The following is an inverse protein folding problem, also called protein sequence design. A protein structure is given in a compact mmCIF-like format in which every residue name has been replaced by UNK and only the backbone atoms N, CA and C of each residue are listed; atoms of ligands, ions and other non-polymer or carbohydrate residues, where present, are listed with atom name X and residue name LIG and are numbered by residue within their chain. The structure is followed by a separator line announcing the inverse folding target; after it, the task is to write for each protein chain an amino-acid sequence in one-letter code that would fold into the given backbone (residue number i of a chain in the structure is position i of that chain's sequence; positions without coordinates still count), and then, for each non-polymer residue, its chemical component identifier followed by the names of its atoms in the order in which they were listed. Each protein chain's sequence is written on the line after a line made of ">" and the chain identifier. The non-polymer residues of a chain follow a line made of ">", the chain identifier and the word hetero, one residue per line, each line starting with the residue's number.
data_IF_668594277607
#
_entry.id   IF_668594277607
#
_cell.length_a   1.000
_cell.length_b   1.000
_cell.length_c   1.000
_cell.angle_alpha   90.00
_cell.angle_beta   90.00
_cell.angle_gamma   90.00
#
_symmetry.space_group_name_H-M   'P 1'
#
loop_
_entity.id
_entity.type
_entity.pdbx_description
1 polymer ?
#
# COMPACT_ATOMS: atom_id res chain seq x y z
N UNK A 1 18.61 -6.10 28.65
CA UNK A 1 18.44 -7.31 27.86
C UNK A 1 17.20 -7.63 28.86
N UNK A 2 15.79 -7.93 28.20
CA UNK A 2 14.64 -8.86 28.54
C UNK A 2 14.37 -10.15 28.78
N UNK A 3 13.94 -10.81 29.59
CA UNK A 3 13.86 -12.41 29.73
C UNK A 3 12.27 -12.25 29.69
N UNK A 4 12.07 -13.76 29.69
CA UNK A 4 10.82 -14.12 29.92
C UNK A 4 10.39 -14.98 31.05
N UNK A 5 9.53 -14.63 32.03
CA UNK A 5 9.49 -15.77 33.33
C UNK A 5 8.43 -16.60 33.28
N UNK A 6 8.37 -17.62 33.78
CA UNK A 6 7.28 -18.30 34.10
C UNK A 6 6.08 -18.02 35.29
N UNK A 7 5.24 -17.12 34.66
CA UNK A 7 4.41 -16.42 35.95
C UNK A 7 3.67 -17.90 36.92
N UNK A 8 3.58 -19.13 36.98
CA UNK A 8 3.47 -20.11 38.03
C UNK A 8 4.55 -20.12 38.91
N UNK A 9 6.25 -20.73 38.01
CA UNK A 9 7.04 -21.15 38.57
C UNK A 9 8.24 -20.12 39.33
N UNK A 10 7.75 -18.58 38.49
CA UNK A 10 9.22 -17.77 38.35
C UNK A 10 10.58 -17.89 37.53
N UNK A 11 10.60 -19.46 36.94
CA UNK A 11 11.51 -19.77 36.20
C UNK A 11 11.97 -19.06 35.17
N UNK A 12 12.97 -18.23 34.75
CA UNK A 12 13.48 -18.06 33.25
C UNK A 12 13.81 -18.84 32.06
N UNK A 13 12.49 -18.20 31.52
CA UNK A 13 12.36 -18.96 29.92
C UNK A 13 12.87 -18.65 28.73
N UNK A 14 13.94 -17.82 29.11
CA UNK A 14 14.82 -17.03 28.05
C UNK A 14 14.71 -15.68 28.14
N UNK A 15 15.80 -15.37 26.33
CA UNK A 15 15.53 -13.84 26.28
C UNK A 15 14.17 -13.78 25.09
N UNK A 16 13.29 -12.40 25.36
CA UNK A 16 12.20 -12.46 24.62
C UNK A 16 12.55 -12.06 23.62
N UNK A 17 11.67 -12.61 22.68
CA UNK A 17 11.94 -12.65 21.34
C UNK A 17 10.44 -12.66 20.98
N UNK A 18 9.95 -11.41 19.87
CA UNK A 18 8.54 -10.64 19.60
C UNK A 18 8.03 -9.14 20.46
N UNK A 19 6.54 -9.26 20.83
CA UNK A 19 5.64 -8.46 21.11
C UNK A 19 5.76 -8.82 22.73
N UNK A 20 5.92 -7.63 23.32
CA UNK A 20 5.85 -8.03 24.87
C UNK A 20 5.34 -6.23 25.40
N UNK A 21 4.25 -6.52 26.41
CA UNK A 21 4.05 -5.84 27.81
C UNK A 21 4.64 -5.70 28.93
N UNK A 22 4.64 -4.27 29.28
CA UNK A 22 5.85 -3.92 30.57
C UNK A 22 5.18 -2.89 31.02
N UNK A 23 4.61 -2.92 32.27
CA UNK A 23 4.01 -1.95 32.95
C UNK A 23 2.95 -0.64 32.10
N UNK A 24 1.93 -1.14 31.37
CA UNK A 24 1.14 -0.73 30.51
C UNK A 24 1.15 -0.27 29.08
N UNK A 25 2.92 -0.32 28.70
CA UNK A 25 3.45 -0.16 27.43
C UNK A 25 3.65 -1.13 26.59
N UNK A 26 4.00 -0.97 25.10
CA UNK A 26 4.10 -2.50 24.19
C UNK A 26 5.36 -2.14 23.76
N UNK A 27 6.42 -3.20 24.11
CA UNK A 27 7.79 -3.46 23.30
C UNK A 27 7.99 -4.28 22.27
N UNK A 28 8.84 -4.27 21.48
CA UNK A 28 9.29 -5.39 20.36
C UNK A 28 10.92 -5.71 20.84
N UNK A 29 11.50 -6.68 21.65
CA UNK A 29 12.51 -7.19 21.45
C UNK A 29 12.51 -8.25 20.24
N UNK A 30 14.09 -8.18 19.95
CA UNK A 30 14.97 -9.61 19.71
C UNK A 30 16.16 -10.06 20.48
N UNK A 31 16.07 -11.18 21.08
CA UNK A 31 16.97 -11.70 21.95
C UNK A 31 17.21 -10.96 23.14
N UNK A 32 16.00 -10.79 23.50
CA UNK A 32 16.21 -10.03 24.85
C UNK A 32 16.41 -8.18 24.39
N UNK A 33 16.90 -7.81 23.17
CA UNK A 33 17.24 -6.82 23.25
C UNK A 33 15.86 -5.72 22.45
N UNK A 34 15.65 -4.50 22.92
CA UNK A 34 14.75 -4.06 22.81
C UNK A 34 14.98 -3.35 21.34
N UNK A 35 13.77 -3.04 20.49
CA UNK A 35 14.18 -2.37 19.60
C UNK A 35 12.94 -1.12 19.20
N UNK A 36 13.63 0.18 18.36
CA UNK A 36 12.69 1.15 18.03
C UNK A 36 12.55 1.58 16.41
N UNK A 37 12.15 1.96 16.36
CA UNK A 37 11.50 2.60 14.99
C UNK A 37 10.25 2.12 14.51
N UNK A 38 10.18 2.08 13.12
CA UNK A 38 9.41 1.38 12.24
C UNK A 38 9.94 -0.43 12.39
N UNK A 39 8.86 -1.44 12.24
CA UNK A 39 8.55 -2.89 12.51
C UNK A 39 7.40 -3.22 11.85
N UNK A 40 7.78 -4.11 10.76
CA UNK A 40 6.33 -4.64 9.88
C UNK A 40 6.30 -5.79 10.71
N UNK A 41 5.48 -6.25 11.49
CA UNK A 41 5.42 -7.51 12.63
C UNK A 41 3.90 -7.72 12.64
N UNK A 42 4.00 -9.34 11.94
CA UNK A 42 2.36 -10.52 11.93
C UNK A 42 2.12 -10.30 13.59
N UNK A 43 0.77 -10.00 13.66
CA UNK A 43 0.14 -10.21 15.58
C UNK A 43 -0.13 -11.19 15.38
N UNK A 44 -1.16 -11.92 16.85
CA UNK A 44 -1.62 -12.57 16.97
C UNK A 44 -2.69 -13.56 16.76
N UNK A 45 -3.05 -12.68 15.82
CA UNK A 45 -4.23 -13.13 14.66
C UNK A 45 -3.54 -13.33 13.63
N UNK A 46 -2.38 -13.17 12.98
CA UNK A 46 -1.65 -13.28 11.45
C UNK A 46 -1.70 -12.41 10.97
N UNK A 47 -2.32 -11.16 11.13
CA UNK A 47 -2.41 -9.73 10.72
C UNK A 47 -1.02 -9.45 10.38
N UNK A 48 -0.47 -8.68 9.15
CA UNK A 48 0.69 -8.01 9.41
C UNK A 48 0.11 -6.55 9.60
N UNK A 49 0.77 -5.91 10.51
CA UNK A 49 0.59 -4.09 10.20
C UNK A 49 2.04 -3.92 10.81
N UNK A 50 2.20 -2.45 10.44
CA UNK A 50 3.29 -1.52 11.11
C UNK A 50 3.09 -1.29 12.54
N UNK A 51 4.40 -1.14 12.88
CA UNK A 51 4.75 -0.85 14.30
C UNK A 51 5.73 0.01 14.60
N UNK A 52 5.11 1.51 15.44
CA UNK A 52 6.06 2.37 16.03
C UNK A 52 6.69 1.94 17.33
N UNK A 53 7.94 2.06 17.44
CA UNK A 53 8.62 1.83 18.93
C UNK A 53 9.27 3.24 19.39
N UNK A 54 9.19 4.10 20.05
CA UNK A 54 9.95 5.12 20.07
C UNK A 54 10.94 4.91 19.99
N UNK A 55 12.13 5.70 19.92
CA UNK A 55 13.71 6.35 19.59
C UNK A 55 14.47 5.89 21.28
N UNK A 56 13.79 6.57 22.13
CA UNK A 56 14.58 6.49 23.32
C UNK A 56 13.74 5.72 24.39
N UNK A 57 12.99 5.37 24.48
CA UNK A 57 12.11 4.97 25.83
C UNK A 57 11.67 3.52 24.90
N UNK A 58 12.02 3.16 23.71
CA UNK A 58 11.39 1.94 23.16
C UNK A 58 9.37 1.50 23.37
N UNK A 59 9.02 2.70 23.50
CA UNK A 59 7.83 1.90 23.94
C UNK A 59 7.27 2.68 22.70
N UNK A 60 5.99 1.27 22.65
CA UNK A 60 5.10 1.63 21.41
C UNK A 60 4.30 2.72 21.72
N UNK A 61 4.31 3.78 20.26
CA UNK A 61 3.41 5.38 20.65
C UNK A 61 2.20 4.65 20.66
N UNK A 62 1.51 5.74 21.07
CA UNK A 62 -0.12 5.92 21.53
C UNK A 62 -0.57 6.75 21.17
N UNK A 63 -1.94 7.36 20.23
CA UNK A 63 -2.79 8.26 19.86
C UNK A 63 -2.44 8.82 18.52
N UNK A 64 -2.38 10.13 18.31
CA UNK A 64 -2.22 10.62 16.89
C UNK A 64 -0.13 10.98 16.68
N UNK A 65 0.27 11.13 15.83
CA UNK A 65 1.51 11.54 15.67
C UNK A 65 1.89 11.63 14.81
N UNK A 66 2.60 13.14 13.68
CA UNK A 66 2.84 13.43 12.77
C UNK A 66 4.46 14.15 12.50
N UNK A 67 5.09 12.92 13.30
CA UNK A 67 6.70 13.01 13.67
C UNK A 67 7.42 12.11 12.45
N UNK A 68 6.92 11.65 10.72
CA UNK A 68 7.09 10.81 10.26
C UNK A 68 7.35 11.45 8.76
N UNK A 69 5.71 12.08 8.39
CA UNK A 69 6.09 12.69 7.45
C UNK A 69 5.41 14.36 7.61
N UNK A 70 5.86 15.31 6.74
CA UNK A 70 5.20 16.52 6.70
C UNK A 70 3.48 16.37 6.25
N UNK A 71 2.88 16.57 6.95
CA UNK A 71 1.46 16.64 6.56
C UNK A 71 0.42 15.31 6.89
N UNK A 72 1.07 14.62 7.00
CA UNK A 72 0.61 13.06 7.83
C UNK A 72 0.47 13.10 8.84
N UNK A 73 -0.21 12.79 9.89
CA UNK A 73 -1.08 12.19 10.83
C UNK A 73 -1.26 10.74 11.51
N UNK A 74 -0.53 10.21 11.95
CA UNK A 74 -0.84 8.80 11.83
C UNK A 74 -1.47 8.52 13.34
N UNK A 75 -2.19 7.44 13.45
CA UNK A 75 -3.00 7.19 14.82
C UNK A 75 -2.25 5.86 15.45
N UNK A 76 -1.72 5.48 16.51
CA UNK A 76 -1.51 4.06 16.86
C UNK A 76 -1.96 3.74 18.44
N UNK A 77 -2.27 2.53 17.95
CA UNK A 77 -2.54 1.45 19.06
C UNK A 77 -1.40 1.23 20.17
N UNK A 78 -0.70 1.29 20.86
CA UNK A 78 0.10 0.83 22.02
C UNK A 78 1.15 0.40 20.93
N UNK A 79 1.77 0.75 19.94
CA UNK A 79 2.93 1.16 18.94
C UNK A 79 2.15 0.62 17.16
N UNK A 80 0.99 -0.21 17.37
CA UNK A 80 0.40 -0.72 15.94
C UNK A 80 -0.04 0.90 15.70
N UNK A 81 0.25 1.08 14.09
CA UNK A 81 -0.24 1.39 13.52
C UNK A 81 -1.91 0.91 12.81
N UNK A 82 -2.67 2.00 13.36
CA UNK A 82 -4.19 1.98 12.82
C UNK A 82 -4.71 1.14 11.23
N UNK A 83 -3.93 2.91 10.51
CA UNK A 83 -4.39 2.45 9.37
C UNK A 83 -3.75 3.85 8.84
N UNK A 84 -3.33 3.84 7.70
CA UNK A 84 -2.63 4.55 6.68
C UNK A 84 -3.49 5.70 6.53
N UNK A 85 -2.78 7.26 5.70
CA UNK A 85 -3.51 8.06 5.44
C UNK A 85 -3.19 8.69 4.42
N UNK A 86 -4.21 9.18 3.63
CA UNK A 86 -3.99 10.07 2.46
C UNK A 86 -2.98 11.57 2.50
N UNK A 87 -2.97 11.73 1.36
CA UNK A 87 -2.21 13.02 0.93
C UNK A 87 -2.78 13.49 -0.09
N UNK A 88 -3.30 14.40 -0.30
CA UNK A 88 -3.63 15.10 -1.29
C UNK A 88 -2.73 16.72 -1.33
N UNK A 89 -1.85 17.03 -2.67
CA UNK A 89 -1.40 18.24 -3.13
C UNK A 89 -1.39 18.29 -4.72
N UNK A 90 -1.14 19.46 -4.74
CA UNK A 90 -1.10 20.20 -6.43
C UNK A 90 -0.68 18.73 -7.30
N UNK A 91 0.13 18.04 -7.14
CA UNK A 91 0.84 16.75 -7.85
C UNK A 91 -0.07 15.86 -8.20
N UNK A 92 -1.12 16.03 -7.51
CA UNK A 92 -2.03 14.12 -6.85
C UNK A 92 -2.00 13.92 -5.39
N UNK A 93 -2.71 12.46 -5.54
CA UNK A 93 -3.37 12.24 -4.05
C UNK A 93 -2.03 10.65 -3.81
N UNK A 94 -1.63 10.74 -2.60
CA UNK A 94 -0.60 9.52 -2.25
C UNK A 94 -1.11 8.88 -1.23
N UNK A 95 -1.74 7.86 -0.84
CA UNK A 95 -1.43 6.50 0.28
C UNK A 95 -0.26 6.29 0.93
N UNK A 96 -0.51 7.03 2.51
CA UNK A 96 0.70 6.84 3.44
C UNK A 96 0.60 5.51 4.22
N UNK A 97 1.56 4.42 4.57
CA UNK A 97 1.17 3.29 5.25
C UNK A 97 2.39 2.83 5.49
N UNK A 98 2.82 2.72 7.03
CA UNK A 98 3.95 3.11 7.64
C UNK A 98 5.21 4.35 7.38
N UNK A 99 6.48 3.35 7.35
CA UNK A 99 7.84 4.10 6.94
C UNK A 99 7.58 4.63 5.59
N UNK A 100 6.67 4.43 4.84
CA UNK A 100 6.75 4.81 3.10
C UNK A 100 5.24 4.72 2.97
N UNK A 101 4.82 5.64 1.61
CA UNK A 101 4.02 5.52 0.66
C UNK A 101 3.34 4.03 -0.17
N UNK A 102 2.41 4.03 -0.50
CA UNK A 102 2.18 2.70 -1.49
C UNK A 102 2.38 3.24 -3.02
N UNK A 103 3.37 2.92 -3.95
CA UNK A 103 3.87 3.16 -5.10
C UNK A 103 4.11 1.79 -5.97
N UNK A 104 4.07 1.64 -7.17
CA UNK A 104 3.62 1.22 -8.30
C UNK A 104 3.20 -0.39 -8.08
N UNK A 105 2.02 -0.23 -8.20
CA UNK A 105 1.47 -1.78 -7.86
C UNK A 105 -0.18 -0.97 -7.43
N UNK A 106 -0.72 -2.29 -7.72
CA UNK A 106 -2.39 -2.36 -6.86
C UNK A 106 -2.44 -2.41 -5.70
N UNK A 107 -3.02 -1.62 -4.76
CA UNK A 107 -3.06 -1.76 -3.62
C UNK A 107 -5.00 -1.29 -3.32
N UNK A 108 -5.49 -2.42 -2.12
CA UNK A 108 -6.95 -2.18 -1.68
C UNK A 108 -6.35 -1.28 -0.34
N UNK A 109 -7.38 -0.21 -0.29
CA UNK A 109 -7.95 0.89 1.17
C UNK A 109 -9.26 0.76 1.36
N UNK A 110 -9.48 0.34 2.60
CA UNK A 110 -10.56 0.16 3.11
C UNK A 110 -11.73 -0.46 2.27
N UNK A 111 -11.27 -1.63 1.28
CA UNK A 111 -12.57 -2.27 0.30
C UNK A 111 -12.05 -1.76 -1.06
N UNK A 112 -11.71 -0.55 -1.20
CA UNK A 112 -12.03 -0.54 -2.79
C UNK A 112 -10.30 -0.35 -2.67
N UNK A 113 -10.27 -0.56 -4.47
CA UNK A 113 -9.05 -1.20 -5.52
C UNK A 113 -8.26 0.40 -5.97
N UNK A 114 -7.13 0.37 -5.55
CA UNK A 114 -6.10 1.43 -6.71
C UNK A 114 -5.09 0.59 -7.15
N UNK A 115 -4.74 1.43 -8.32
CA UNK A 115 -3.37 1.39 -8.54
C UNK A 115 -2.60 2.71 -8.33
N UNK A 116 -1.60 2.55 -7.82
CA UNK A 116 -0.80 3.62 -7.81
C UNK A 116 0.77 3.35 -8.56
N UNK A 117 1.31 4.68 -9.04
CA UNK A 117 2.49 5.33 -9.99
C UNK A 117 3.39 4.91 -9.78
N UNK A 118 4.90 4.63 -9.69
CA UNK A 118 6.04 4.20 -9.18
C UNK A 118 6.79 5.47 -8.68
N UNK A 119 6.22 6.81 -8.69
CA UNK A 119 6.23 8.12 -7.57
C UNK A 119 4.89 7.71 -6.45
N UNK A 120 4.13 6.90 -6.42
CA UNK A 120 3.62 6.65 -5.07
C UNK A 120 1.82 7.81 -5.67
N UNK A 121 1.57 8.17 -6.79
CA UNK A 121 0.20 9.16 -6.71
C UNK A 121 -0.83 8.05 -7.60
N UNK A 122 -1.85 7.89 -7.06
CA UNK A 122 -3.15 7.11 -7.35
C UNK A 122 -3.69 7.94 -8.84
N UNK A 123 -3.61 6.54 -9.27
CA UNK A 123 -4.42 6.96 -10.82
C UNK A 123 -5.41 7.49 -10.55
N UNK A 124 -6.25 8.16 -12.16
CA UNK A 124 -7.36 8.47 -12.02
C UNK A 124 -7.91 8.85 -13.43
N UNK A 125 -9.09 8.25 -13.70
CA UNK A 125 -10.01 8.64 -15.38
C UNK A 125 -9.39 7.11 -16.06
N UNK A 126 -9.65 6.87 -17.32
CA UNK A 126 -8.85 6.29 -18.06
C UNK A 126 -7.39 6.10 -17.51
N UNK A 127 -7.10 4.55 -17.38
CA UNK A 127 -5.48 4.20 -17.60
C UNK A 127 -5.04 2.87 -17.88
N UNK A 128 -4.10 2.43 -18.73
CA UNK A 128 -3.64 0.97 -18.83
C UNK A 128 -3.04 0.41 -17.86
N UNK A 129 -3.13 -0.34 -17.07
CA UNK A 129 -2.30 -1.10 -16.42
C UNK A 129 -1.87 -2.72 -16.77
N UNK A 130 -1.27 -3.34 -15.74
CA UNK A 130 -1.10 -4.66 -15.93
C UNK A 130 -1.67 -5.25 -14.71
N UNK A 131 -2.26 -5.81 -14.56
CA UNK A 131 -3.40 -6.80 -13.39
C UNK A 131 -2.32 -7.38 -12.40
N UNK A 132 -1.26 -8.26 -12.81
CA UNK A 132 -0.20 -8.82 -12.33
C UNK A 132 1.45 -8.59 -12.54
N UNK A 133 2.09 -9.14 -12.15
CA UNK A 133 3.76 -8.22 -12.55
C UNK A 133 3.68 -9.81 -13.23
N UNK A 134 3.12 -10.89 -14.02
CA UNK A 134 3.37 -12.03 -14.33
C UNK A 134 4.04 -11.08 -16.35
N UNK A 135 4.72 -11.98 -16.90
CA UNK A 135 5.49 -11.46 -18.40
C UNK A 135 3.77 -11.47 -19.27
N UNK A 136 3.01 -12.92 -18.81
CA UNK A 136 2.45 -12.72 -20.25
C UNK A 136 0.89 -12.37 -20.14
N UNK A 137 0.49 -11.58 -19.11
CA UNK A 137 -0.34 -10.86 -18.54
C UNK A 137 -0.85 -9.77 -19.92
N UNK A 138 -1.58 -10.00 -20.06
CA UNK A 138 -2.28 -8.60 -21.21
C UNK A 138 -2.41 -7.45 -19.89
N UNK A 139 -2.25 -6.65 -21.03
CA UNK A 139 -2.32 -4.61 -20.16
C UNK A 139 -3.92 -4.99 -20.60
N UNK A 140 -4.64 -4.11 -19.64
CA UNK A 140 -5.96 -3.89 -19.98
C UNK A 140 -6.14 -1.57 -19.58
N UNK A 141 -7.24 -1.67 -20.08
CA UNK A 141 -7.45 -0.41 -19.68
C UNK A 141 -8.39 -0.21 -18.31
N UNK A 142 -8.13 0.43 -17.54
CA UNK A 142 -9.23 0.47 -16.55
C UNK A 142 -10.07 1.64 -16.70
N UNK A 143 -11.04 2.28 -15.84
CA UNK A 143 -11.65 2.87 -15.05
C UNK A 143 -11.75 3.29 -13.76
N UNK A 144 -10.67 4.11 -13.28
CA UNK A 144 -10.17 4.64 -12.00
C UNK A 144 -11.29 5.84 -12.07
N UNK A 145 -12.01 6.09 -12.66
CA UNK A 145 -12.70 7.22 -12.02
C UNK A 145 -12.07 8.81 -11.13
N UNK A 146 -12.60 9.76 -11.07
CA UNK A 146 -12.35 11.21 -10.40
C UNK A 146 -11.59 10.84 -9.31
N UNK A 147 -11.88 9.92 -7.85
CA UNK A 147 -11.84 9.73 -7.08
C UNK A 147 -10.68 8.50 -6.55
N UNK A 148 -10.36 8.00 -8.16
CA UNK A 148 -9.21 7.02 -8.36
C UNK A 148 -9.64 5.62 -8.12
N UNK A 149 -10.60 5.09 -7.78
CA UNK A 149 -11.52 4.11 -7.41
C UNK A 149 -11.58 3.14 -8.42
N UNK A 150 -11.21 2.21 -8.77
CA UNK A 150 -10.97 1.31 -9.76
C UNK A 150 -12.26 0.61 -9.96
N UNK A 151 -13.31 0.86 -11.23
CA UNK A 151 -14.51 0.49 -11.34
C UNK A 151 -14.47 -0.64 -12.17
N UNK A 152 -13.47 -1.40 -12.50
CA UNK A 152 -12.25 -2.00 -13.67
C UNK A 152 -12.28 -1.88 -14.82
N UNK A 153 -12.01 -2.84 -15.69
CA UNK A 153 -11.59 -2.81 -17.21
C UNK A 153 -12.80 -2.29 -18.17
N UNK A 154 -12.12 -0.74 -18.38
CA UNK A 154 -12.87 0.18 -19.18
C UNK A 154 -13.00 -1.48 -20.37
N UNK A 155 -14.40 -1.85 -20.26
CA UNK A 155 -14.94 -2.91 -21.57
C UNK A 155 -15.36 -2.04 -23.12
N UNK A 156 -14.38 -2.18 -23.89
CA UNK A 156 -14.38 -1.39 -25.13
C UNK A 156 -13.76 -1.69 -26.35
N UNK A 157 -13.95 -2.45 -27.10
CA UNK A 157 -13.64 -2.53 -28.60
C UNK A 157 -13.59 -1.60 -30.02
N UNK A 158 -12.69 -1.24 -30.31
CA UNK A 158 -12.46 0.26 -31.48
C UNK A 158 -11.59 0.95 -31.18
N UNK A 159 -11.84 2.27 -31.62
CA UNK A 159 -10.86 3.61 -31.48
C UNK A 159 -11.22 4.43 -30.57
N UNK A 160 -10.48 4.90 -29.92
CA UNK A 160 -11.10 5.94 -28.58
C UNK A 160 -9.77 6.91 -28.78
N UNK A 161 -10.20 8.10 -28.27
CA UNK A 161 -9.34 9.28 -28.28
C UNK A 161 -9.09 9.80 -26.60
N UNK A 162 -8.15 10.03 -25.91
CA UNK A 162 -7.74 10.24 -25.03
C UNK A 162 -6.36 11.41 -24.71
N UNK A 163 -6.93 12.30 -24.43
CA UNK A 163 -4.91 13.29 -24.07
C UNK A 163 -4.78 13.42 -25.34
N UNK A 164 -5.58 13.79 -26.13
CA UNK A 164 -5.03 14.39 -27.66
C UNK A 164 -4.48 12.71 -28.12
N UNK A 165 -4.33 12.03 -27.62
CA UNK A 165 -3.78 10.82 -28.12
C UNK A 165 -4.75 9.78 -28.83
N UNK A 166 -4.93 9.00 -30.14
CA UNK A 166 -5.74 7.76 -30.43
C UNK A 166 -4.67 6.52 -30.10
N UNK A 167 -6.00 5.84 -29.54
CA UNK A 167 -5.98 4.39 -29.10
C UNK A 167 -6.84 3.36 -29.36
N UNK A 168 -6.45 1.70 -29.34
CA UNK A 168 -7.35 0.76 -30.20
C UNK A 168 -7.41 0.03 -28.72
N UNK A 169 -8.62 -0.81 -28.76
CA UNK A 169 -9.11 -1.57 -27.79
C UNK A 169 -9.53 -2.84 -28.51
N UNK A 170 -9.54 -3.82 -27.75
CA UNK A 170 -10.24 -5.15 -28.00
C UNK A 170 -11.05 -5.67 -26.52
N UNK A 171 -12.35 -5.38 -26.13
CA UNK A 171 -12.76 -5.86 -25.01
C UNK A 171 -11.63 -5.35 -24.13
N UNK A 172 -11.40 -3.90 -23.90
CA UNK A 172 -10.46 -3.15 -22.55
C UNK A 172 -9.05 -3.52 -22.85
N UNK A 173 -8.65 -4.30 -23.11
CA UNK A 173 -7.09 -5.07 -23.94
C UNK A 173 -6.53 -3.33 -24.43
N UNK A 174 -4.95 -3.67 -24.14
CA UNK A 174 -4.16 -2.37 -25.10
C UNK A 174 -4.23 -3.17 -26.29
N UNK A 175 -4.44 -2.54 -27.46
CA UNK A 175 -3.56 -3.25 -28.26
C UNK A 175 -2.25 -2.49 -29.17
N UNK A 176 -1.47 -3.34 -29.44
CA UNK A 176 -0.22 -3.13 -29.75
C UNK A 176 0.45 -3.79 -31.02
N UNK A 177 0.51 -2.43 -32.06
CA UNK A 177 0.58 -3.28 -33.65
C UNK A 177 -0.17 -2.89 -34.87
N UNK A 178 -0.76 -3.47 -35.67
CA UNK A 178 -1.34 -2.90 -36.95
C UNK A 178 -2.75 -4.21 -36.76
N UNK A 179 -3.51 -2.73 -36.48
CA UNK A 179 -5.24 -3.39 -36.80
C UNK A 179 -6.41 -2.81 -37.54
N UNK A 180 -7.09 -3.45 -37.91
CA UNK A 180 -7.99 -2.81 -38.88
C UNK A 180 -9.25 -2.35 -37.93
N UNK A 181 -9.47 -0.92 -37.98
CA UNK A 181 -10.25 0.00 -37.53
C UNK A 181 -12.10 -0.20 -37.95
N UNK A 182 -12.80 -0.01 -37.35
CA UNK A 182 -14.24 0.43 -37.43
C UNK A 182 -14.61 1.27 -38.83
N UNK A 183 -13.62 2.37 -38.69
CA UNK A 183 -13.65 2.85 -40.32
C UNK A 183 -13.18 2.57 -41.54
N UNK A 184 -12.78 1.26 -41.41
CA UNK A 184 -12.51 0.38 -43.03
C UNK A 184 -10.35 0.87 -43.22
N UNK A 185 -10.04 1.38 -42.09
CA UNK A 185 -8.56 2.09 -42.41
C UNK A 185 -7.94 0.55 -41.37
N UNK A 186 -6.32 0.75 -41.51
CA UNK A 186 -5.28 0.23 -40.84
C UNK A 186 -5.02 1.26 -39.44
N UNK A 187 -4.55 1.08 -38.73
CA UNK A 187 -3.62 1.81 -38.12
C UNK A 187 -2.76 1.19 -37.04
N UNK A 188 -1.44 1.64 -36.93
CA UNK A 188 -0.21 0.96 -36.29
C UNK A 188 -0.62 1.54 -34.86
N UNK A 189 -0.38 0.85 -33.54
CA UNK A 189 -0.14 1.98 -32.21
C UNK A 189 1.24 0.91 -31.45
N UNK A 190 1.72 1.44 -31.17
CA UNK A 190 3.02 1.55 -30.48
C UNK A 190 3.22 1.57 -28.95
#
# INVERSE_FOLDING_TARGET
>A
YFYQFNETTGACEGKVTGLFELDGARYYAINGVAKSGWWNLTDADGENSYYYFDKETFKGLNGPSRAFFENVTYTFDNGKLLKGEWLTTDQGTKYYYGPTFVQGKWYTVEGEKYYFDPQGYRYTGLRYVKESYNHDDHIYWYDFGEDGICHGVYQHTGLFYLNGNTYYTIDGMVCFGLYLAEDGYYYYFG
#
